data_IF_796183946724
#
_entry.id   IF_796183946724
#
_cell.length_a   1.000
_cell.length_b   1.000
_cell.length_c   1.000
_cell.angle_alpha   90.00
_cell.angle_beta   90.00
_cell.angle_gamma   90.00
#
_symmetry.space_group_name_H-M   'P 1'
#
loop_
_entity.id
_entity.type
_entity.pdbx_description
1 polymer ?
#
# COMPACT_ATOMS: atom_id res chain seq x y z
N UNK A 1 9.71 6.65 -5.35
CA UNK A 1 9.28 5.51 -5.07
C UNK A 1 8.93 5.08 -3.28
N UNK A 2 7.95 4.77 -3.23
CA UNK A 2 7.34 4.88 -1.86
C UNK A 2 6.12 5.38 -1.32
N UNK A 3 5.37 5.16 -0.15
CA UNK A 3 4.87 6.10 0.47
C UNK A 3 5.50 7.39 0.98
N UNK A 4 4.77 8.30 1.56
CA UNK A 4 4.71 9.22 2.65
C UNK A 4 4.50 10.53 2.22
N UNK A 5 3.54 11.44 2.71
CA UNK A 5 3.63 13.17 2.25
C UNK A 5 4.72 13.73 2.02
N UNK A 6 5.91 13.00 2.81
CA UNK A 6 7.05 13.96 2.43
C UNK A 6 8.04 13.95 1.61
N UNK A 7 7.66 12.68 1.02
CA UNK A 7 8.72 12.25 -0.34
C UNK A 7 8.24 12.65 -1.45
N UNK A 8 8.18 13.50 -2.57
CA UNK A 8 8.06 14.41 -3.81
C UNK A 8 8.45 13.18 -4.68
N UNK A 9 9.37 12.45 -4.47
CA UNK A 9 9.50 11.12 -5.73
C UNK A 9 8.38 10.56 -5.01
N UNK A 10 7.55 10.21 -4.30
CA UNK A 10 6.51 9.15 -3.92
C UNK A 10 5.50 9.30 -4.79
N UNK A 11 4.56 8.21 -5.10
CA UNK A 11 3.26 8.24 -5.58
C UNK A 11 2.29 8.97 -5.41
N UNK A 12 2.51 9.88 -4.03
CA UNK A 12 1.35 10.99 -3.21
C UNK A 12 0.30 10.42 -3.02
N UNK A 13 0.06 8.73 -2.91
CA UNK A 13 -1.12 7.90 -2.65
C UNK A 13 -1.97 8.67 -1.38
N UNK A 14 -2.75 8.92 -1.39
CA UNK A 14 -3.65 8.94 0.26
C UNK A 14 -4.35 7.60 0.36
N UNK A 15 -3.98 7.05 1.48
CA UNK A 15 -4.91 5.54 1.79
C UNK A 15 -5.71 6.17 2.85
N UNK A 16 -7.24 5.37 2.88
CA UNK A 16 -7.91 5.58 3.76
C UNK A 16 -8.24 3.97 4.15
N UNK A 17 -9.53 3.91 5.39
CA UNK A 17 -9.50 2.68 5.91
C UNK A 17 -11.14 2.63 5.72
N UNK A 18 -11.50 1.50 5.40
CA UNK A 18 -12.89 1.21 5.73
C UNK A 18 -13.15 -0.50 6.33
N UNK A 19 -13.42 -0.55 7.60
CA UNK A 19 -13.69 -1.68 8.16
C UNK A 19 -12.36 -2.29 8.16
N UNK A 20 -12.18 -3.86 7.77
CA UNK A 20 -10.65 -4.19 7.73
C UNK A 20 -10.16 -4.22 6.17
N UNK A 21 -10.74 -3.28 5.37
CA UNK A 21 -10.28 -2.60 4.20
C UNK A 21 -9.82 -1.91 4.00
N UNK A 22 -8.26 -1.24 3.41
CA UNK A 22 -7.48 -0.40 3.09
C UNK A 22 -7.90 -0.10 1.70
N UNK A 23 -8.11 1.02 0.98
CA UNK A 23 -8.31 1.58 -0.17
C UNK A 23 -7.49 3.22 -0.64
N UNK A 24 -6.76 3.25 -1.77
CA UNK A 24 -6.25 4.26 -1.95
C UNK A 24 -6.75 4.71 -3.70
N UNK A 25 -6.57 6.20 -3.82
CA UNK A 25 -6.97 6.12 -5.45
C UNK A 25 -5.76 6.63 -5.83
N UNK A 26 -5.25 5.93 -7.12
CA UNK A 26 -3.85 6.71 -7.98
C UNK A 26 -4.07 6.68 -8.85
N UNK A 27 -3.46 8.14 -9.70
CA UNK A 27 -4.04 8.81 -11.10
C UNK A 27 -2.37 8.53 -11.23
N UNK A 28 -1.95 7.73 -12.42
CA UNK A 28 -0.96 7.55 -13.05
C UNK A 28 -0.33 8.73 -13.71
N UNK A 29 0.82 9.59 -14.46
CA UNK A 29 0.49 10.14 -15.14
C UNK A 29 1.61 10.19 -16.01
N UNK A 30 2.55 10.98 -17.12
CA UNK A 30 3.54 10.98 -17.45
C UNK A 30 5.04 10.09 -16.68
N UNK A 31 4.96 11.01 -15.27
CA UNK A 31 6.31 10.11 -15.29
C UNK A 31 6.77 8.45 -15.18
N UNK A 32 4.52 8.37 -14.63
CA UNK A 32 4.87 6.93 -14.59
C UNK A 32 4.69 5.67 -16.31
N UNK A 33 5.13 6.36 -17.36
CA UNK A 33 4.64 5.83 -18.52
C UNK A 33 5.03 4.83 -18.89
N UNK A 34 4.87 3.69 -19.09
CA UNK A 34 5.53 2.17 -20.11
C UNK A 34 5.43 1.84 -21.17
N UNK A 35 4.07 2.43 -21.59
CA UNK A 35 3.72 2.35 -23.30
C UNK A 35 3.18 3.66 -23.62
N UNK A 36 2.29 4.02 -24.75
CA UNK A 36 1.92 5.27 -25.31
C UNK A 36 0.80 5.20 -24.69
N UNK A 37 0.18 6.31 -23.51
CA UNK A 37 -0.84 6.30 -23.09
C UNK A 37 -1.33 5.07 -21.84
N UNK A 38 -0.11 4.67 -21.36
CA UNK A 38 -0.49 3.39 -20.42
C UNK A 38 0.76 3.25 -19.14
N UNK A 39 0.40 3.14 -18.13
CA UNK A 39 1.05 3.37 -17.04
C UNK A 39 1.99 1.84 -17.17
N UNK A 40 3.39 2.12 -16.71
CA UNK A 40 4.09 0.73 -16.46
C UNK A 40 3.90 0.22 -15.58
N UNK A 41 3.98 -1.73 -15.60
CA UNK A 41 3.53 -2.21 -14.54
C UNK A 41 4.46 -1.93 -13.40
N UNK A 42 5.43 -2.01 -13.19
CA UNK A 42 6.59 -1.79 -12.15
C UNK A 42 5.58 -0.21 -11.54
N UNK A 43 5.74 0.57 -12.07
CA UNK A 43 4.41 2.16 -11.37
C UNK A 43 3.20 1.46 -10.69
N UNK A 44 2.15 0.48 -11.55
CA UNK A 44 1.66 -0.13 -10.75
C UNK A 44 1.69 -0.90 -9.76
N UNK A 45 2.69 -1.77 -9.66
CA UNK A 45 3.86 -2.84 -8.74
C UNK A 45 3.87 -2.18 -7.59
N UNK A 46 4.13 -0.79 -7.61
CA UNK A 46 4.49 -0.05 -6.30
C UNK A 46 3.62 0.88 -5.72
N UNK A 47 2.41 0.97 -6.52
CA UNK A 47 1.37 1.71 -6.06
C UNK A 47 0.57 0.83 -5.09
N UNK A 48 0.54 -0.71 -5.85
CA UNK A 48 0.07 -1.82 -5.03
C UNK A 48 0.88 -2.30 -3.33
N UNK A 49 2.12 -2.36 -4.04
CA UNK A 49 2.91 -2.38 -2.11
C UNK A 49 2.69 -1.55 -1.27
N UNK A 50 2.57 -0.21 -1.87
CA UNK A 50 2.03 0.68 -1.04
C UNK A 50 0.67 0.63 -0.52
N UNK A 51 -0.32 0.53 -0.88
CA UNK A 51 -1.23 0.22 -0.57
C UNK A 51 -1.89 -1.20 0.57
N UNK A 52 -1.28 -2.38 0.05
CA UNK A 52 -1.16 -4.01 0.50
C UNK A 52 -0.40 -3.23 1.87
N UNK A 53 0.76 -2.56 1.86
CA UNK A 53 1.57 -2.40 3.29
C UNK A 53 1.19 -1.70 4.45
N UNK A 54 -0.19 -0.95 3.85
CA UNK A 54 -1.23 -0.08 4.58
C UNK A 54 -1.91 -1.32 5.32
N UNK A 55 -2.02 -2.10 4.88
CA UNK A 55 -2.92 -3.14 5.84
C UNK A 55 -2.70 -3.19 6.95
N UNK A 56 -0.72 -3.63 7.15
CA UNK A 56 0.19 -3.91 8.52
C UNK A 56 0.27 -2.88 9.45
N UNK A 57 -0.68 -1.24 9.47
CA UNK A 57 -1.05 -0.62 10.28
C UNK A 57 -2.02 -1.24 11.13
N UNK A 58 -3.45 -1.85 10.45
CA UNK A 58 -4.73 -2.77 10.93
C UNK A 58 -4.15 -3.72 11.77
N UNK A 59 -2.94 -4.40 11.15
CA UNK A 59 -2.17 -5.60 12.01
C UNK A 59 -1.49 -5.25 13.34
N UNK A 60 -1.37 -4.17 13.17
CA UNK A 60 -0.37 -3.38 14.74
C UNK A 60 1.01 -4.03 14.35
N UNK A 61 1.45 -4.49 13.34
CA UNK A 61 2.53 -5.45 13.31
C UNK A 61 3.47 -5.09 12.67
N UNK A 62 4.62 -4.64 12.53
CA UNK A 62 6.14 -4.75 11.66
C UNK A 62 6.21 -5.99 10.74
N UNK A 63 6.26 -5.69 9.19
CA UNK A 63 6.42 -6.50 8.69
C UNK A 63 7.11 -5.87 7.16
N UNK A 64 7.70 -6.74 6.57
CA UNK A 64 7.84 -6.42 5.46
C UNK A 64 7.49 -7.32 4.00
N UNK A 65 7.53 -7.10 3.16
CA UNK A 65 7.27 -7.88 1.53
C UNK A 65 8.26 -8.68 1.44
N UNK A 66 7.54 -10.41 1.92
CA UNK A 66 8.29 -11.30 1.40
C UNK A 66 8.22 -11.52 -0.22
N UNK A 67 7.24 -11.62 -0.50
CA UNK A 67 6.33 -11.62 -2.27
C UNK A 67 5.54 -10.35 -2.52
N UNK A 68 5.32 -10.30 -3.87
CA UNK A 68 4.24 -9.61 -4.14
C UNK A 68 4.08 -9.73 -5.76
N UNK A 69 2.83 -10.15 -6.24
CA UNK A 69 2.52 -10.56 -7.63
C UNK A 69 0.79 -9.83 -7.73
N UNK A 70 1.21 -9.50 -8.98
CA UNK A 70 0.14 -8.34 -9.84
C UNK A 70 -0.12 -9.44 -10.67
N UNK A 71 -1.30 -9.36 -11.42
CA UNK A 71 -1.71 -9.82 -12.69
C UNK A 71 -2.27 -8.88 -13.51
N UNK A 72 -1.70 -8.52 -14.66
CA UNK A 72 -2.27 -7.29 -15.29
C UNK A 72 -3.56 -8.00 -16.42
N UNK A 73 -4.76 -7.55 -15.73
CA UNK A 73 -6.07 -8.06 -16.84
C UNK A 73 -6.06 -7.36 -17.75
N UNK A 74 -5.94 -5.91 -17.72
CA UNK A 74 -6.27 -5.31 -18.84
C UNK A 74 -5.56 -3.73 -18.46
N UNK A 75 -5.27 -3.30 -19.73
CA UNK A 75 -4.69 -1.85 -19.92
C UNK A 75 -4.62 -0.89 -18.55
N UNK A 76 -3.69 -0.49 -18.14
CA UNK A 76 -3.80 0.81 -16.84
C UNK A 76 -3.84 2.14 -17.81
N UNK A 77 -4.53 2.78 -18.35
CA UNK A 77 -4.43 4.40 -18.72
C UNK A 77 -3.96 5.26 -18.02
N UNK A 78 -2.89 6.41 -18.23
CA UNK A 78 -2.96 7.45 -17.50
C UNK A 78 -4.09 7.78 -17.85
N UNK A 79 -3.55 8.92 -16.61
CA UNK A 79 -4.08 10.36 -16.16
C UNK A 79 -5.81 10.03 -15.99
N UNK A 80 -6.16 8.76 -15.53
CA UNK A 80 -7.54 8.40 -15.16
C UNK A 80 -7.28 7.80 -13.99
N UNK A 81 -8.03 8.15 -12.82
CA UNK A 81 -7.86 7.29 -11.33
C UNK A 81 -8.55 5.95 -11.33
N UNK A 82 -7.51 5.04 -10.49
CA UNK A 82 -7.71 3.94 -9.89
C UNK A 82 -7.68 3.50 -8.36
N UNK A 83 -9.15 3.34 -8.27
CA UNK A 83 -8.98 2.59 -6.68
C UNK A 83 -8.18 0.99 -6.69
N UNK A 84 -7.34 1.42 -5.62
CA UNK A 84 -6.22 -0.42 -5.32
C UNK A 84 -7.00 -0.06 -3.77
N UNK A 85 -7.72 -1.36 -3.75
CA UNK A 85 -8.72 -1.99 -2.25
C UNK A 85 -7.88 -2.78 -1.79
N UNK A 86 -7.26 -3.13 -0.56
CA UNK A 86 -6.79 -3.93 -0.50
C UNK A 86 -6.84 -4.58 1.36
N UNK A 87 -7.54 -6.13 1.71
CA UNK A 87 -7.25 -6.59 3.12
C UNK A 87 -6.47 -8.01 2.84
N UNK A 88 -6.36 -8.26 4.76
CA UNK A 88 -5.97 -9.01 4.87
C UNK A 88 -6.71 -10.38 5.23
N UNK A 89 -6.50 -11.65 4.51
CA UNK A 89 -6.94 -12.70 3.94
C UNK A 89 -6.73 -13.67 5.48
N UNK A 90 -5.69 -13.59 5.71
CA UNK A 90 -5.33 -14.65 6.69
C UNK A 90 -3.68 -14.52 7.25
N UNK A 91 -3.41 -15.04 8.43
CA UNK A 91 -2.42 -15.09 9.19
C UNK A 91 -2.12 -15.87 9.42
N UNK A 92 -0.50 -16.52 8.98
CA UNK A 92 0.04 -18.21 9.61
C UNK A 92 1.47 -17.98 10.04
N UNK A 93 1.30 -17.80 11.46
CA UNK A 93 2.25 -17.71 12.28
C UNK A 93 3.07 -16.23 11.73
N UNK A 94 3.93 -16.13 11.14
CA UNK A 94 4.48 -14.96 10.72
C UNK A 94 4.36 -14.46 9.75
N UNK A 95 3.50 -15.05 8.99
CA UNK A 95 3.16 -14.09 7.27
C UNK A 95 1.69 -13.93 7.13
N UNK A 96 1.47 -12.94 6.44
CA UNK A 96 0.21 -11.71 6.62
C UNK A 96 0.22 -12.26 5.04
N UNK A 97 -1.02 -12.69 4.64
CA UNK A 97 -1.03 -12.88 2.92
C UNK A 97 -2.47 -11.89 2.84
N UNK A 98 -2.32 -11.21 1.66
CA UNK A 98 -2.89 -9.65 1.61
C UNK A 98 -3.41 -10.03 -0.09
N UNK A 99 -4.71 -10.08 -0.23
CA UNK A 99 -5.14 -9.18 -1.24
C UNK A 99 -5.90 -7.79 -1.92
N UNK A 100 -5.42 -7.79 -3.00
CA UNK A 100 -5.40 -6.15 -3.35
C UNK A 100 -6.43 -6.14 -5.04
N UNK A 101 -7.00 -5.45 -5.67
CA UNK A 101 -7.62 -5.14 -6.62
C UNK A 101 -8.00 -3.95 -6.91
N UNK A 102 -7.60 -3.72 -8.32
CA UNK A 102 -7.12 -2.35 -8.89
C UNK A 102 -8.63 -2.36 -9.93
N UNK A 103 -9.01 -0.56 -9.69
CA UNK A 103 -10.56 -0.78 -10.61
C UNK A 103 -10.46 0.73 -10.96
N UNK A 104 -10.57 0.50 -12.35
CA UNK A 104 -10.78 2.01 -12.80
C UNK A 104 -12.04 2.49 -12.20
N UNK A 105 -12.23 4.10 -12.53
CA UNK A 105 -13.28 5.06 -12.71
C UNK A 105 -14.53 4.25 -13.61
N UNK A 106 -14.60 3.52 -14.24
CA UNK A 106 -15.13 2.73 -15.39
C UNK A 106 -15.97 1.78 -14.77
N UNK A 107 -15.67 1.30 -13.24
CA UNK A 107 -15.97 -0.18 -12.76
C UNK A 107 -15.07 -1.16 -13.16
N UNK A 108 -14.04 -1.06 -14.01
CA UNK A 108 -13.46 -2.44 -14.32
C UNK A 108 -12.53 -2.41 -13.85
N UNK A 109 -12.14 -3.77 -13.31
CA UNK A 109 -10.98 -4.28 -12.61
C UNK A 109 -9.97 -4.48 -14.03
N UNK A 110 -8.82 -3.78 -13.45
CA UNK A 110 -7.30 -3.36 -14.44
C UNK A 110 -6.48 -4.29 -14.00
N UNK A 111 -6.20 -4.76 -12.61
CA UNK A 111 -5.42 -5.62 -12.30
C UNK A 111 -5.57 -6.33 -10.77
N UNK A 112 -4.80 -7.54 -10.32
CA UNK A 112 -5.26 -7.78 -9.65
C UNK A 112 -3.92 -8.20 -8.36
N UNK A 113 -3.81 -8.06 -6.88
CA UNK A 113 -2.62 -8.10 -6.30
C UNK A 113 -2.78 -9.29 -5.04
N UNK A 114 -1.32 -10.01 -5.21
CA UNK A 114 -1.35 -11.05 -3.90
C UNK A 114 0.03 -10.52 -3.01
N UNK A 115 -0.36 -10.48 -1.97
CA UNK A 115 1.25 -10.34 -1.17
C UNK A 115 1.58 -11.33 -0.70
N UNK A 116 2.39 -11.43 0.20
CA UNK A 116 3.24 -12.26 1.44
C UNK A 116 4.04 -11.00 2.51
N UNK A 117 3.38 -10.62 3.64
CA UNK A 117 4.29 -9.85 4.60
C UNK A 117 4.72 -10.25 5.24
N UNK A 118 6.10 -10.82 5.72
CA UNK A 118 6.83 -11.45 7.17
C UNK A 118 6.74 -10.02 8.49
N UNK A 119 6.24 -10.60 9.44
CA UNK A 119 6.48 -10.08 10.46
C UNK A 119 8.14 -10.24 11.13
N UNK A 120 8.43 -8.95 11.56
CA UNK A 120 9.32 -8.74 12.07
C UNK A 120 9.66 -7.95 13.32
N UNK A 121 10.47 -8.11 14.29
CA UNK A 121 11.02 -7.27 15.57
C UNK A 121 11.62 -6.01 15.00
N UNK A 122 11.60 -4.90 16.02
CA UNK A 122 12.16 -3.35 15.87
C UNK A 122 13.75 -3.73 15.23
N UNK A 123 14.40 -4.94 15.61
CA UNK A 123 15.54 -5.00 15.37
C UNK A 123 15.73 -5.36 14.12
N UNK A 124 15.06 -5.71 13.17
CA UNK A 124 15.03 -5.82 11.93
C UNK A 124 15.42 -4.51 10.72
N UNK A 125 15.21 -3.32 11.62
CA UNK A 125 15.24 -1.88 10.65
C UNK A 125 16.17 -1.22 11.67
N UNK A 126 16.64 -1.78 12.82
CA UNK A 126 17.63 -0.74 13.89
C UNK A 126 19.13 -1.01 12.75
N UNK A 127 18.92 -2.18 12.36
CA UNK A 127 20.46 -2.22 11.59
C UNK A 127 20.87 -1.74 10.28
N UNK A 128 19.97 -0.94 9.89
CA UNK A 128 19.80 -0.02 8.76
C UNK A 128 18.96 1.32 8.55
N UNK A 129 18.44 1.94 10.03
CA UNK A 129 18.15 3.59 10.38
C UNK A 129 17.94 3.35 11.74
N UNK A 130 17.48 4.67 11.89
CA UNK A 130 16.55 5.28 12.85
C UNK A 130 15.30 4.20 13.11
N UNK A 131 15.29 3.62 14.39
CA UNK A 131 13.52 3.49 14.67
C UNK A 131 12.83 3.65 16.07
N UNK A 132 13.34 4.63 16.37
CA UNK A 132 12.86 5.77 17.53
C UNK A 132 11.41 6.08 17.38
N UNK A 133 11.16 6.73 16.15
CA UNK A 133 9.46 7.38 15.57
C UNK A 133 9.02 5.97 15.40
N UNK A 134 9.46 4.77 15.11
CA UNK A 134 8.48 3.36 14.76
C UNK A 134 8.13 3.28 16.03
N UNK A 135 8.83 2.77 16.74
CA UNK A 135 8.13 2.35 17.85
C UNK A 135 6.86 3.16 18.63
N UNK A 136 7.08 4.82 18.66
CA UNK A 136 6.02 5.32 19.27
C UNK A 136 5.00 5.32 18.69
N UNK A 137 5.09 5.27 17.10
CA UNK A 137 3.78 5.52 16.15
C UNK A 137 3.18 3.69 16.66
N UNK A 138 4.14 2.64 16.62
CA UNK A 138 3.44 1.38 16.56
C UNK A 138 2.54 1.11 17.98
N UNK A 139 2.88 1.77 19.53
CA UNK A 139 2.64 1.92 20.55
C UNK A 139 0.94 3.14 20.12
N UNK A 140 1.17 4.22 19.89
CA UNK A 140 0.18 5.33 19.88
C UNK A 140 -0.76 4.61 18.92
N UNK A 141 -0.56 3.86 17.93
CA UNK A 141 -1.84 2.60 17.44
C UNK A 141 -2.06 1.51 17.85
N UNK A 142 -1.67 1.44 18.85
CA UNK A 142 -1.56 -0.09 19.57
C UNK A 142 -2.93 0.81 20.72
N UNK A 143 -2.48 1.87 21.46
CA UNK A 143 -3.39 3.18 22.31
C UNK A 143 -4.71 2.96 21.79
N UNK A 144 -5.40 3.35 20.45
CA UNK A 144 -6.13 4.21 19.62
C UNK A 144 -6.73 3.58 18.95
N UNK A 145 -6.16 2.60 18.61
CA UNK A 145 -7.18 1.65 17.07
C UNK A 145 -6.40 2.32 15.85
N UNK A 146 -6.31 3.44 15.54
CA UNK A 146 -6.90 4.11 14.92
C UNK A 146 -5.44 4.96 13.93
N UNK A 147 -5.04 4.96 12.48
CA UNK A 147 -4.59 5.03 11.60
C UNK A 147 -3.87 6.55 12.09
N UNK A 148 -2.46 7.21 12.34
CA UNK A 148 -2.54 8.77 12.57
C UNK A 148 -2.59 9.13 11.05
N UNK A 149 -3.87 10.23 11.63
CA UNK A 149 -4.02 10.90 10.42
C UNK A 149 -2.89 12.10 9.47
N UNK A 150 -1.83 11.75 9.71
CA UNK A 150 -0.68 12.28 8.94
C UNK A 150 -0.40 11.29 8.09
N UNK A 151 -0.53 9.81 8.63
CA UNK A 151 -0.30 8.60 7.15
C UNK A 151 -1.36 8.53 6.38
N UNK A 152 -2.80 8.72 7.03
CA UNK A 152 -3.80 8.77 6.15
C UNK A 152 -4.10 10.24 5.60
N UNK A 153 -4.33 10.30 4.52
CA UNK A 153 -4.83 11.78 3.89
C UNK A 153 -6.06 12.00 4.70
N UNK A 154 -6.85 13.03 5.11
CA UNK A 154 -7.72 13.21 5.69
C UNK A 154 -8.88 13.05 4.95
N UNK A 155 -10.12 13.09 5.64
CA UNK A 155 -11.84 12.42 5.91
C UNK A 155 -12.44 12.58 3.76
N UNK A 156 -12.96 11.65 3.29
CA UNK A 156 -13.10 11.24 2.32
C UNK A 156 -13.70 12.64 1.07
#
# INVERSE_FOLDING_TARGET
>A
MGCGPENPHGLQLVVYRDGDTVYGDVTFDQRHIGAPGLAHGGAVAAACDDVLGFTLWIALTPAVTRSLTIEYLRPVPLHQPHRIAAHIVSRDGRALNVIGTGTGSDGVTRFTASAVFITVSTDHFAAHGDVSGFGELLDRLAATGQIPPDLLGGAP
#
